data_IF_460202809221
#
_entry.id   IF_460202809221
#
_cell.length_a   1.000
_cell.length_b   1.000
_cell.length_c   1.000
_cell.angle_alpha   90.00
_cell.angle_beta   90.00
_cell.angle_gamma   90.00
#
_symmetry.space_group_name_H-M   'P 1'
#
loop_
_entity.id
_entity.type
_entity.pdbx_description
1 polymer ?
#
# COMPACT_ATOMS: atom_id res chain seq x y z
N UNK A 1 8.23 -46.45 -14.41
CA UNK A 1 7.15 -46.44 -15.40
C UNK A 1 6.00 -47.19 -15.04
N UNK A 2 5.24 -45.72 -14.12
CA UNK A 2 4.19 -46.42 -13.28
C UNK A 2 3.00 -45.30 -13.70
N UNK A 3 2.34 -45.59 -14.53
CA UNK A 3 1.06 -44.49 -14.33
C UNK A 3 -0.21 -44.91 -13.67
N UNK A 4 -0.75 -44.15 -12.84
CA UNK A 4 -1.96 -43.99 -12.21
C UNK A 4 -2.77 -42.89 -12.18
N UNK A 5 -4.18 -43.23 -12.25
CA UNK A 5 -4.82 -42.52 -13.05
C UNK A 5 -5.88 -41.79 -12.83
N UNK A 6 -6.26 -40.72 -13.66
CA UNK A 6 -7.13 -39.43 -12.97
C UNK A 6 -8.28 -39.99 -12.95
N UNK A 7 -9.57 -39.25 -11.69
CA UNK A 7 -10.87 -39.43 -11.62
C UNK A 7 -11.45 -38.48 -12.52
N UNK A 8 -12.66 -38.73 -13.04
CA UNK A 8 -13.39 -37.80 -13.90
C UNK A 8 -14.87 -37.59 -13.43
N UNK A 9 -15.78 -36.69 -13.71
CA UNK A 9 -17.21 -36.75 -13.53
C UNK A 9 -17.51 -36.86 -11.99
N UNK A 10 -18.40 -35.66 -11.44
CA UNK A 10 -19.74 -35.60 -12.39
C UNK A 10 -20.41 -34.71 -11.80
N UNK A 11 -21.54 -33.65 -12.84
CA UNK A 11 -21.65 -32.43 -12.57
C UNK A 11 -23.28 -32.69 -12.23
N UNK A 12 -24.23 -32.38 -11.06
CA UNK A 12 -25.79 -32.65 -11.21
C UNK A 12 -26.06 -31.22 -11.30
N UNK A 13 -26.83 -31.09 -12.58
CA UNK A 13 -28.26 -30.26 -12.42
C UNK A 13 -29.05 -31.15 -12.30
N UNK A 14 -30.00 -30.54 -11.19
CA UNK A 14 -31.67 -30.77 -11.27
C UNK A 14 -32.19 -29.35 -11.19
N UNK A 15 -33.25 -29.81 -11.84
CA UNK A 15 -34.00 -28.73 -12.21
C UNK A 15 -35.60 -29.52 -12.02
N UNK A 16 -36.26 -28.25 -11.85
CA UNK A 16 -37.85 -28.72 -11.48
C UNK A 16 -38.26 -28.17 -10.18
N UNK A 17 -39.42 -27.50 -9.80
CA UNK A 17 -40.47 -27.18 -11.13
C UNK A 17 -41.82 -26.50 -9.59
N UNK A 18 -42.44 -25.68 -10.51
CA UNK A 18 -44.13 -25.49 -10.15
C UNK A 18 -44.36 -25.03 -8.69
N UNK A 19 -44.81 -24.42 -8.33
CA UNK A 19 -46.22 -24.43 -7.89
C UNK A 19 -46.79 -23.10 -7.60
N UNK A 20 -48.02 -22.50 -8.36
CA UNK A 20 -49.06 -21.66 -8.43
C UNK A 20 -50.15 -22.13 -7.57
N UNK A 21 -50.79 -21.69 -6.69
CA UNK A 21 -52.14 -20.66 -6.89
C UNK A 21 -52.63 -20.70 -5.54
N UNK A 22 -53.86 -19.60 -5.52
CA UNK A 22 -55.25 -19.23 -5.12
C UNK A 22 -55.18 -19.02 -3.43
N UNK A 23 -56.02 -17.87 -4.02
CA UNK A 23 -56.48 -17.38 -2.54
C UNK A 23 -57.65 -17.58 -1.80
N UNK A 24 -57.33 -16.93 -0.20
CA UNK A 24 -58.96 -17.20 0.43
C UNK A 24 -58.72 -15.39 1.31
N UNK A 25 -58.77 -14.27 1.91
CA UNK A 25 -60.40 -14.50 1.59
C UNK A 25 -60.91 -14.09 2.97
N UNK A 26 -60.13 -13.37 3.66
CA UNK A 26 -60.70 -12.45 5.08
C UNK A 26 -61.32 -11.10 4.79
N UNK A 27 -62.31 -10.76 5.30
CA UNK A 27 -62.90 -9.20 5.06
C UNK A 27 -63.36 -8.54 6.68
N UNK A 28 -62.79 -7.35 6.82
CA UNK A 28 -63.37 -6.70 7.70
C UNK A 28 -61.93 -6.54 7.91
N UNK A 29 -62.05 -4.42 8.23
CA UNK A 29 -63.03 -3.44 8.50
C UNK A 29 -62.09 -2.36 8.26
N UNK A 30 -63.29 -1.34 7.46
CA UNK A 30 -62.51 0.02 7.43
C UNK A 30 -62.21 0.66 8.62
N UNK A 31 -61.26 1.16 9.48
CA UNK A 31 -61.12 2.26 10.28
C UNK A 31 -60.33 3.25 9.44
N UNK A 32 -60.72 4.20 9.82
CA UNK A 32 -60.09 5.83 9.20
C UNK A 32 -59.47 6.07 10.56
N UNK A 33 -57.79 6.36 10.12
CA UNK A 33 -56.81 6.64 11.13
C UNK A 33 -55.85 7.43 10.43
N UNK A 34 -55.80 8.76 10.89
CA UNK A 34 -55.04 10.14 10.31
C UNK A 34 -53.65 9.53 9.37
N UNK A 35 -53.48 9.98 8.13
CA UNK A 35 -52.52 10.01 7.47
C UNK A 35 -51.78 10.56 8.11
N UNK A 36 -50.58 10.44 9.35
CA UNK A 36 -49.66 10.68 9.69
C UNK A 36 -48.54 10.53 8.63
N UNK A 37 -47.97 11.28 8.03
CA UNK A 37 -47.61 11.82 6.79
C UNK A 37 -45.86 11.29 7.48
N UNK A 38 -45.24 9.98 7.82
CA UNK A 38 -43.97 9.85 8.36
C UNK A 38 -43.14 10.66 7.34
N UNK A 39 -42.98 11.86 7.23
CA UNK A 39 -41.56 12.43 6.34
C UNK A 39 -40.77 11.50 6.44
N UNK A 40 -40.11 11.09 5.64
CA UNK A 40 -38.63 10.48 5.26
C UNK A 40 -38.24 11.45 5.80
N UNK A 41 -37.39 11.69 6.76
CA UNK A 41 -35.88 11.99 6.97
C UNK A 41 -35.02 11.67 6.25
N UNK A 42 -34.65 12.57 5.08
CA UNK A 42 -33.69 11.90 3.97
C UNK A 42 -32.63 12.04 4.93
N UNK A 43 -31.35 11.33 5.30
CA UNK A 43 -30.53 11.27 6.05
C UNK A 43 -29.65 12.69 5.56
N UNK A 44 -29.64 13.18 6.99
CA UNK A 44 -28.46 14.49 6.90
C UNK A 44 -27.25 14.20 5.66
N UNK A 45 -26.76 14.71 4.74
CA UNK A 45 -25.85 14.76 4.38
C UNK A 45 -24.66 13.97 4.90
N UNK A 46 -23.74 13.33 5.24
CA UNK A 46 -23.01 12.80 6.10
C UNK A 46 -22.24 14.38 6.83
N UNK A 47 -22.11 15.03 7.59
CA UNK A 47 -21.49 16.21 8.32
C UNK A 47 -19.52 15.61 7.70
N UNK A 48 -19.17 16.16 6.58
CA UNK A 48 -17.54 15.86 6.62
C UNK A 48 -16.97 15.67 7.96
N UNK A 49 -16.50 14.40 8.08
CA UNK A 49 -15.68 13.76 9.30
C UNK A 49 -14.41 15.05 9.23
N UNK A 50 -14.04 15.65 10.25
CA UNK A 50 -12.62 16.38 10.06
C UNK A 50 -11.99 15.74 9.63
N UNK A 51 -11.25 16.31 8.71
CA UNK A 51 -9.73 15.54 7.98
C UNK A 51 -9.13 15.52 9.28
N UNK A 52 -8.13 14.64 9.05
CA UNK A 52 -7.08 14.46 10.02
C UNK A 52 -5.76 15.19 9.78
N UNK A 53 -4.98 15.20 10.52
CA UNK A 53 -3.80 16.78 10.48
C UNK A 53 -2.73 16.64 9.31
N UNK A 54 -2.87 17.14 7.92
CA UNK A 54 -1.82 16.77 6.82
C UNK A 54 -0.31 16.89 7.26
N UNK A 55 0.41 16.89 6.20
CA UNK A 55 1.80 16.71 5.94
C UNK A 55 2.82 15.93 7.14
N UNK A 56 2.42 14.91 7.80
CA UNK A 56 2.77 14.19 8.85
C UNK A 56 3.71 13.40 7.55
N UNK A 57 5.15 13.31 8.55
CA UNK A 57 6.30 12.92 7.47
C UNK A 57 7.13 11.70 8.54
N UNK A 58 7.89 10.40 7.99
CA UNK A 58 8.78 9.96 9.27
C UNK A 58 9.68 10.97 9.78
N UNK A 59 9.62 10.68 11.22
CA UNK A 59 10.89 11.20 11.95
C UNK A 59 12.22 10.26 12.36
N UNK A 60 12.12 8.84 11.59
CA UNK A 60 13.27 8.19 10.77
C UNK A 60 12.90 6.70 10.71
N UNK A 61 13.97 5.80 9.76
CA UNK A 61 13.74 4.24 8.87
C UNK A 61 13.75 4.15 9.70
N UNK A 62 14.13 3.53 10.68
CA UNK A 62 14.32 2.42 11.66
C UNK A 62 13.68 1.52 12.00
N UNK A 63 11.90 1.73 11.46
CA UNK A 63 11.74 0.45 10.93
C UNK A 63 11.40 -0.24 9.57
N UNK A 64 12.23 0.30 8.68
CA UNK A 64 12.39 -0.12 7.78
C UNK A 64 12.86 -1.96 7.52
N UNK A 65 12.25 -2.77 7.13
CA UNK A 65 13.12 -4.11 7.13
C UNK A 65 14.48 -4.08 6.24
N UNK A 66 15.63 -4.49 6.64
CA UNK A 66 16.86 -4.09 6.24
C UNK A 66 17.35 -5.50 5.14
N UNK A 67 16.47 -6.33 5.27
CA UNK A 67 16.16 -7.08 3.73
C UNK A 67 15.26 -6.34 2.47
N UNK A 68 14.58 -5.21 2.61
CA UNK A 68 14.02 -4.70 1.82
C UNK A 68 15.06 -4.28 0.24
N UNK A 69 14.10 -4.67 -0.97
CA UNK A 69 15.07 -4.52 -2.36
C UNK A 69 15.13 -3.46 -2.51
N UNK A 70 13.64 -2.32 -2.27
CA UNK A 70 13.62 -1.17 -2.61
C UNK A 70 12.80 -0.26 -1.73
N UNK A 71 13.55 0.99 -1.13
CA UNK A 71 12.92 1.74 -0.31
C UNK A 71 12.79 3.39 -0.87
N UNK A 72 11.74 3.40 -1.20
CA UNK A 72 11.56 5.06 -1.92
C UNK A 72 10.87 6.00 -1.11
N UNK A 73 11.72 6.65 -0.61
CA UNK A 73 10.44 8.09 -0.02
C UNK A 73 10.71 9.14 -1.07
N UNK A 74 9.01 9.68 -0.22
CA UNK A 74 8.20 10.44 -1.65
C UNK A 74 7.90 11.50 -1.04
N UNK A 75 8.54 13.21 -1.04
CA UNK A 75 8.16 14.03 -0.27
C UNK A 75 6.68 14.75 -1.04
N UNK A 76 5.23 14.42 -0.85
CA UNK A 76 4.43 14.83 -1.09
C UNK A 76 4.15 16.19 -1.68
N UNK A 77 4.46 17.18 -0.48
CA UNK A 77 4.23 18.48 -0.68
C UNK A 77 5.35 19.04 -1.46
N UNK A 78 6.73 18.55 -1.75
CA UNK A 78 7.90 19.16 -2.65
C UNK A 78 7.15 19.78 -3.65
N UNK A 79 7.53 20.83 -4.36
CA UNK A 79 7.08 21.62 -5.03
C UNK A 79 7.34 20.95 -6.39
N UNK A 80 8.82 20.47 -6.07
CA UNK A 80 9.59 19.53 -7.52
C UNK A 80 9.02 18.31 -7.45
N UNK A 81 7.98 18.30 -6.44
CA UNK A 81 8.01 16.33 -6.84
C UNK A 81 7.33 16.04 -8.41
N UNK A 82 6.90 16.36 -9.23
CA UNK A 82 6.27 16.36 -10.54
C UNK A 82 7.13 16.32 -11.82
N UNK A 83 8.29 17.25 -11.08
CA UNK A 83 9.57 17.90 -12.05
C UNK A 83 10.62 16.24 -11.91
N UNK A 84 10.57 15.92 -10.61
CA UNK A 84 11.16 14.83 -10.65
C UNK A 84 10.93 13.71 -10.86
N UNK A 85 9.52 13.59 -10.33
CA UNK A 85 9.04 12.03 -11.17
C UNK A 85 9.22 12.36 -12.74
N UNK A 86 9.45 12.81 -13.43
CA UNK A 86 9.58 13.05 -14.73
C UNK A 86 11.15 13.13 -14.67
N UNK A 87 11.94 13.35 -14.56
CA UNK A 87 13.10 13.09 -14.20
C UNK A 87 13.85 11.79 -13.56
N UNK A 88 13.03 11.15 -12.88
CA UNK A 88 12.98 9.93 -12.78
C UNK A 88 12.70 8.82 -13.58
N UNK A 89 11.77 8.90 -14.50
CA UNK A 89 11.50 8.36 -15.60
C UNK A 89 12.11 8.58 -16.59
N UNK A 90 12.64 9.69 -17.20
CA UNK A 90 13.63 9.35 -17.92
C UNK A 90 15.36 9.25 -17.75
N UNK A 91 15.71 9.28 -15.87
CA UNK A 91 17.01 7.94 -15.60
C UNK A 91 16.89 6.65 -16.18
N UNK A 92 15.44 5.69 -15.88
CA UNK A 92 14.91 4.53 -16.66
C UNK A 92 15.06 4.33 -17.93
N UNK A 93 15.30 5.41 -18.40
CA UNK A 93 15.81 5.13 -20.34
C UNK A 93 17.21 5.60 -20.65
N UNK A 94 18.13 5.90 -19.38
CA UNK A 94 19.10 6.40 -19.78
C UNK A 94 20.42 5.45 -20.13
N UNK A 95 21.29 5.68 -21.15
CA UNK A 95 22.17 4.16 -21.01
C UNK A 95 23.05 4.05 -20.08
N UNK A 96 23.90 5.41 -19.01
CA UNK A 96 24.51 4.70 -18.07
C UNK A 96 24.12 4.89 -16.64
N UNK A 97 22.84 4.62 -16.48
CA UNK A 97 22.18 4.34 -15.96
C UNK A 97 21.92 2.88 -15.98
N UNK A 98 22.27 1.69 -14.57
CA UNK A 98 22.01 0.34 -14.45
C UNK A 98 20.85 0.17 -13.50
N UNK A 99 19.87 0.02 -13.28
CA UNK A 99 18.94 -0.63 -12.58
C UNK A 99 18.28 -2.16 -12.58
N UNK A 100 18.24 -2.53 -11.32
CA UNK A 100 17.62 -3.53 -11.53
C UNK A 100 16.18 -3.32 -11.87
N UNK A 101 15.84 -4.27 -12.92
CA UNK A 101 14.67 -4.64 -13.79
C UNK A 101 13.48 -4.22 -12.78
N UNK A 102 12.77 -5.17 -11.64
CA UNK A 102 12.10 -4.45 -10.90
C UNK A 102 11.70 -2.55 -10.36
N UNK A 103 13.15 -2.47 -10.11
CA UNK A 103 13.16 -0.69 -10.06
C UNK A 103 12.69 0.06 -11.43
N UNK A 104 13.31 -0.29 -12.42
CA UNK A 104 13.29 0.08 -13.64
C UNK A 104 11.76 0.33 -13.97
N UNK A 105 11.00 -0.62 -14.04
CA UNK A 105 9.69 -0.92 -14.01
C UNK A 105 8.59 0.17 -13.51
N UNK A 106 9.24 0.11 -11.76
CA UNK A 106 8.30 0.81 -10.74
C UNK A 106 8.46 2.15 -11.09
N UNK A 107 10.18 2.40 -10.96
CA UNK A 107 10.23 4.14 -11.39
C UNK A 107 9.61 4.58 -12.59
N UNK A 108 9.52 4.03 -13.79
CA UNK A 108 8.68 4.56 -14.89
C UNK A 108 7.02 4.41 -14.67
N UNK A 109 6.56 4.03 -13.42
CA UNK A 109 5.10 4.18 -13.28
C UNK A 109 4.61 5.12 -12.03
N UNK A 110 5.83 5.07 -11.42
CA UNK A 110 5.47 5.72 -10.49
C UNK A 110 4.48 6.41 -10.09
N UNK A 111 4.70 7.46 -11.39
CA UNK A 111 3.93 9.24 -11.28
C UNK A 111 2.11 8.72 -11.42
N UNK A 112 1.79 7.52 -12.31
CA UNK A 112 0.67 7.03 -12.38
C UNK A 112 0.11 6.14 -10.94
N UNK A 113 1.38 5.80 -10.23
CA UNK A 113 1.10 4.93 -9.30
C UNK A 113 0.49 6.00 -7.98
N UNK A 114 1.43 7.52 -7.99
CA UNK A 114 1.23 8.09 -7.08
C UNK A 114 -0.15 8.69 -7.44
N UNK A 115 -0.53 9.18 -8.85
CA UNK A 115 -2.01 9.30 -8.96
C UNK A 115 -3.04 8.78 -8.33
N UNK A 116 -3.03 7.25 -8.60
CA UNK A 116 -4.08 6.27 -8.21
C UNK A 116 -3.91 6.38 -6.39
N UNK A 117 -2.99 6.61 -6.13
CA UNK A 117 -2.74 6.55 -4.38
C UNK A 117 -2.99 7.56 -3.87
N UNK A 118 -3.30 9.20 -4.26
CA UNK A 118 -3.67 10.28 -3.88
C UNK A 118 -5.39 9.82 -3.94
N UNK A 119 -5.74 9.98 -4.42
CA UNK A 119 -7.53 9.50 -5.13
C UNK A 119 -7.69 8.58 -3.40
N UNK A 120 -6.72 7.49 -3.07
CA UNK A 120 -7.56 6.30 -2.14
C UNK A 120 -6.66 7.07 -0.42
N UNK A 121 -5.87 8.17 -0.98
CA UNK A 121 -5.73 9.35 0.53
C UNK A 121 -7.04 10.52 0.37
N UNK A 122 -7.66 11.14 -0.25
CA UNK A 122 -8.47 11.91 -0.74
C UNK A 122 -9.81 10.90 0.24
N UNK A 123 -10.09 10.03 -0.35
CA UNK A 123 -11.32 9.05 0.02
C UNK A 123 -10.79 8.58 1.84
N UNK A 124 -9.46 8.66 2.18
CA UNK A 124 -9.52 8.15 3.73
C UNK A 124 -9.30 9.51 4.39
N UNK A 125 -9.50 10.71 3.45
CA UNK A 125 -9.17 12.00 4.56
C UNK A 125 -8.06 12.41 5.18
N UNK A 126 -6.67 11.27 4.57
CA UNK A 126 -5.82 11.80 4.71
C UNK A 126 -4.82 12.72 3.98
N UNK A 127 -3.43 13.46 4.78
CA UNK A 127 -3.24 14.02 3.49
C UNK A 127 -1.68 13.98 3.81
N UNK A 128 -1.21 12.75 3.90
CA UNK A 128 0.75 12.68 4.53
C UNK A 128 1.84 13.81 3.60
N UNK A 129 2.77 14.34 4.25
CA UNK A 129 3.79 15.13 3.44
C UNK A 129 4.49 14.21 3.14
N UNK A 130 4.45 12.68 3.22
CA UNK A 130 5.48 11.76 2.82
C UNK A 130 5.25 10.89 2.84
N UNK A 131 5.60 10.26 1.05
CA UNK A 131 5.12 8.11 1.16
C UNK A 131 6.09 7.94 1.33
N UNK A 132 6.50 6.33 1.72
CA UNK A 132 6.90 5.34 1.43
C UNK A 132 6.92 4.08 1.07
N UNK A 133 7.87 4.00 -0.01
CA UNK A 133 6.96 2.68 -0.79
C UNK A 133 8.18 1.63 -0.48
N UNK A 134 7.99 0.07 -0.03
CA UNK A 134 9.11 -0.70 -0.06
C UNK A 134 8.00 -2.02 -0.64
N UNK A 135 9.70 -2.65 -0.86
CA UNK A 135 9.92 -4.03 -1.74
C UNK A 135 10.45 -4.67 -1.16
N UNK A 136 9.26 -6.15 -0.83
CA UNK A 136 10.34 -7.24 -0.20
C UNK A 136 11.24 -8.26 -0.79
N UNK A 137 11.84 -9.12 -0.39
CA UNK A 137 12.83 -9.50 -1.10
C UNK A 137 12.01 -11.26 -2.12
N UNK A 138 10.59 -11.33 -1.70
CA UNK A 138 9.74 -11.89 -2.64
C UNK A 138 8.86 -11.07 -3.75
N UNK A 139 9.33 -9.72 -3.83
CA UNK A 139 8.59 -9.27 -4.67
C UNK A 139 7.26 -8.16 -4.26
N UNK A 140 6.67 -8.53 -2.87
CA UNK A 140 5.60 -7.79 -2.26
C UNK A 140 5.73 -6.02 -2.47
N UNK A 141 4.94 -5.49 -2.88
CA UNK A 141 5.16 -4.11 -3.13
C UNK A 141 4.04 -3.84 -1.67
N UNK A 142 4.32 -2.59 -0.98
CA UNK A 142 3.96 -2.01 0.24
C UNK A 142 3.54 -0.26 -0.14
N UNK A 143 2.96 0.26 0.39
CA UNK A 143 2.72 2.04 0.56
C UNK A 143 2.65 2.31 1.89
N UNK A 144 3.63 2.90 2.85
CA UNK A 144 3.47 3.73 4.00
C UNK A 144 3.21 4.83 3.83
N UNK A 145 2.68 5.12 5.16
CA UNK A 145 2.75 6.97 5.45
C UNK A 145 2.10 6.84 6.96
N UNK A 146 2.40 8.15 7.74
CA UNK A 146 2.36 8.68 8.92
C UNK A 146 1.02 8.90 8.80
N UNK A 147 0.05 8.94 9.93
CA UNK A 147 -1.27 9.04 9.85
C UNK A 147 -1.83 9.57 10.86
N UNK A 148 -2.12 10.99 11.49
CA UNK A 148 -3.46 11.47 12.04
C UNK A 148 -4.18 11.06 12.75
N UNK A 149 -4.62 10.21 11.97
CA UNK A 149 -6.39 9.58 11.63
C UNK A 149 -5.98 8.62 13.03
N UNK A 150 -7.16 8.85 14.06
CA UNK A 150 -7.50 8.01 14.72
C UNK A 150 -7.59 6.34 14.47
N UNK A 151 -7.17 5.24 15.02
CA UNK A 151 -7.33 4.16 14.11
C UNK A 151 -8.95 3.64 13.83
N UNK A 152 -9.28 4.12 14.95
CA UNK A 152 -11.34 4.42 14.97
C UNK A 152 -11.41 5.04 14.25
N UNK A 153 -10.91 5.95 13.27
CA UNK A 153 -12.34 6.69 12.42
C UNK A 153 -11.30 6.42 11.06
N UNK A 154 -10.26 6.18 10.96
CA UNK A 154 -9.47 5.60 10.03
C UNK A 154 -10.52 3.89 9.34
N UNK A 155 -10.18 3.45 10.63
CA UNK A 155 -11.06 1.94 10.36
C UNK A 155 -12.84 2.03 9.78
N UNK A 156 -13.24 3.34 10.65
CA UNK A 156 -14.54 3.55 10.14
C UNK A 156 -15.04 4.12 8.71
N UNK A 157 -13.94 4.79 8.44
CA UNK A 157 -13.82 5.55 6.43
C UNK A 157 -13.66 4.47 5.67
N UNK A 158 -12.53 3.67 5.68
CA UNK A 158 -12.29 2.30 5.14
C UNK A 158 -13.70 1.27 5.22
N UNK A 159 -14.45 1.06 6.68
CA UNK A 159 -15.58 0.08 5.83
C UNK A 159 -16.76 0.89 5.94
N UNK A 160 -16.79 2.57 5.86
CA UNK A 160 -17.88 3.07 4.99
C UNK A 160 -17.59 3.09 3.64
N UNK A 161 -16.62 3.35 3.14
CA UNK A 161 -16.37 3.48 1.91
C UNK A 161 -16.04 2.49 0.87
N UNK A 162 -15.87 1.32 1.45
CA UNK A 162 -14.98 -0.34 0.38
C UNK A 162 -15.26 -1.42 1.37
N UNK A 163 -16.29 -1.00 2.73
CA UNK A 163 -16.82 -2.25 3.34
C UNK A 163 -15.77 -3.47 3.70
N UNK A 164 -14.60 -2.56 4.12
CA UNK A 164 -13.52 -3.84 4.32
C UNK A 164 -13.75 -2.97 6.38
N UNK A 165 -13.82 -4.56 6.50
CA UNK A 165 -13.57 -4.37 8.27
C UNK A 165 -11.97 -4.63 8.95
N UNK A 166 -11.70 -3.63 9.67
CA UNK A 166 -10.06 -3.37 10.16
C UNK A 166 -10.64 -4.51 11.07
N UNK A 167 -9.91 -5.94 11.60
CA UNK A 167 -9.93 -6.43 12.73
C UNK A 167 -8.55 -6.43 13.41
N UNK A 168 -8.61 -5.90 14.87
CA UNK A 168 -7.37 -5.72 15.85
C UNK A 168 -6.33 -7.21 15.44
N UNK A 169 -5.42 -7.31 15.65
CA UNK A 169 -4.61 -8.25 15.35
C UNK A 169 -4.06 -8.73 16.77
N UNK A 170 -4.60 -9.99 17.06
CA UNK A 170 -4.66 -10.38 18.85
C UNK A 170 -2.66 -10.48 19.45
N UNK A 171 -2.16 -10.73 18.30
CA UNK A 171 -0.45 -11.07 18.50
C UNK A 171 0.17 -9.97 19.00
N UNK A 172 -0.18 -8.88 18.13
CA UNK A 172 0.54 -7.55 17.71
C UNK A 172 -0.39 -6.39 18.26
N UNK A 173 -0.59 -5.74 19.61
CA UNK A 173 -1.33 -5.25 19.91
C UNK A 173 -0.82 -3.95 19.33
N UNK A 174 -1.82 -3.08 18.67
CA UNK A 174 -1.68 -1.98 17.56
C UNK A 174 -2.21 -2.16 16.67
N UNK A 175 -1.53 -3.22 16.19
CA UNK A 175 -1.79 -3.31 14.71
C UNK A 175 -3.45 -4.07 14.37
N UNK A 176 -3.92 -3.70 13.08
CA UNK A 176 -5.09 -4.23 12.53
C UNK A 176 -4.85 -4.41 10.75
N UNK A 177 -5.92 -5.32 10.59
CA UNK A 177 -5.45 -5.78 9.05
C UNK A 177 -7.28 -5.73 8.34
N UNK A 178 -7.09 -5.41 7.22
CA UNK A 178 -8.53 -5.29 6.43
C UNK A 178 -8.23 -6.37 5.52
N UNK A 179 -8.91 -6.99 5.03
CA UNK A 179 -8.45 -7.36 3.67
C UNK A 179 -9.64 -6.90 2.69
N UNK A 180 -8.99 -6.37 1.11
CA UNK A 180 -9.61 -5.72 -0.01
C UNK A 180 -10.23 -7.06 -1.02
N UNK A 181 -11.09 -6.58 -2.04
CA UNK A 181 -11.30 -7.56 -2.93
C UNK A 181 -11.06 -7.26 -4.10
N UNK A 182 -10.85 -7.90 -5.14
CA UNK A 182 -10.65 -7.12 -6.71
C UNK A 182 -11.62 -6.53 -7.23
N UNK A 183 -12.71 -7.05 -6.70
CA UNK A 183 -14.15 -6.42 -7.63
C UNK A 183 -14.77 -5.08 -6.65
N UNK A 184 -13.86 -4.65 -5.62
CA UNK A 184 -13.77 -3.50 -4.81
C UNK A 184 -13.00 -2.79 -4.55
N UNK A 185 -12.46 -2.67 -3.56
CA UNK A 185 -11.02 -2.10 -3.02
C UNK A 185 -9.81 -2.73 -3.61
N UNK A 186 -8.94 -2.99 -3.99
CA UNK A 186 -7.75 -3.90 -4.72
C UNK A 186 -6.67 -3.91 -3.96
N UNK A 187 -6.74 -3.01 -2.84
CA UNK A 187 -5.46 -3.44 -1.85
C UNK A 187 -6.42 -4.03 -0.28
N UNK A 188 -5.43 -4.78 0.30
CA UNK A 188 -5.16 -4.91 1.77
C UNK A 188 -4.74 -4.11 2.51
N UNK A 189 -5.28 -3.49 3.43
CA UNK A 189 -5.21 -2.14 4.75
C UNK A 189 -4.72 -2.74 6.04
N UNK A 190 -3.57 -2.10 5.63
CA UNK A 190 -2.79 -2.52 7.51
C UNK A 190 -2.64 -0.83 8.19
N UNK A 191 -2.57 -1.29 9.36
CA UNK A 191 -2.75 -0.30 10.75
C UNK A 191 -1.44 -0.71 11.62
N UNK A 192 -0.67 -0.03 11.36
CA UNK A 192 0.59 -0.12 12.97
C UNK A 192 0.79 1.15 13.62
N UNK A 193 0.68 0.72 14.22
CA UNK A 193 0.24 1.69 15.57
C UNK A 193 1.37 1.34 16.49
N UNK A 194 2.55 2.04 16.78
CA UNK A 194 3.45 2.44 18.00
C UNK A 194 3.22 3.22 19.08
N UNK A 195 3.73 3.43 20.03
CA UNK A 195 3.63 4.18 21.35
C UNK A 195 3.80 5.89 20.64
N UNK A 196 4.76 5.64 19.56
CA UNK A 196 4.87 7.35 19.04
C UNK A 196 4.49 7.55 17.88
N UNK A 197 4.15 6.62 17.04
CA UNK A 197 3.98 6.87 15.42
C UNK A 197 2.28 6.15 15.24
N UNK A 198 1.53 6.44 14.38
CA UNK A 198 0.79 5.60 13.94
C UNK A 198 1.11 5.68 11.92
N UNK A 199 1.26 4.45 11.61
CA UNK A 199 1.72 3.88 9.89
C UNK A 199 0.37 3.30 9.24
N UNK A 200 -0.39 3.89 8.38
CA UNK A 200 -1.31 3.73 7.61
C UNK A 200 -0.06 2.68 6.37
N UNK A 201 -0.36 1.63 6.44
CA UNK A 201 0.26 0.78 4.56
C UNK A 201 -0.79 0.16 4.26
N UNK A 202 -0.92 0.44 2.51
CA UNK A 202 -1.13 -0.52 1.30
C UNK A 202 -0.61 -1.43 0.74
N UNK A 203 -1.32 -2.52 0.58
CA UNK A 203 -0.54 -3.67 -0.01
C UNK A 203 -1.38 -4.82 -0.89
N UNK A 204 -1.26 -5.28 -2.10
CA UNK A 204 -1.80 -6.06 -3.02
C UNK A 204 -2.95 -6.70 -2.30
N UNK A 205 -4.32 -6.89 -2.92
CA UNK A 205 -4.97 -8.11 -2.28
C UNK A 205 -4.33 -9.08 -2.10
N UNK A 206 -4.53 -9.65 -0.96
CA UNK A 206 -4.47 -11.22 -0.45
C UNK A 206 -2.79 -11.48 -0.21
N UNK A 207 -2.30 -10.15 -0.10
CA UNK A 207 -0.95 -10.08 0.04
C UNK A 207 -0.41 -9.36 1.58
N UNK A 208 -1.50 -8.83 2.35
CA UNK A 208 -1.66 -8.08 3.40
C UNK A 208 -0.68 -9.00 4.77
N UNK A 209 -1.02 -10.14 4.95
CA UNK A 209 -0.91 -11.61 6.12
C UNK A 209 0.90 -11.58 5.90
N UNK A 210 1.33 -11.52 4.30
CA UNK A 210 2.76 -11.70 4.10
C UNK A 210 3.25 -10.47 4.81
N UNK A 211 2.98 -9.50 4.23
CA UNK A 211 2.98 -8.39 4.02
C UNK A 211 3.58 -7.58 5.35
N UNK A 212 2.73 -8.10 6.55
CA UNK A 212 2.29 -7.76 7.76
C UNK A 212 3.62 -8.48 8.59
N UNK A 213 3.46 -10.04 8.28
CA UNK A 213 4.82 -10.75 8.91
C UNK A 213 6.29 -10.29 8.66
N UNK A 214 6.52 -9.74 7.19
CA UNK A 214 7.47 -9.37 6.72
C UNK A 214 7.89 -7.93 7.28
N UNK A 215 6.74 -7.06 7.61
CA UNK A 215 6.94 -5.42 8.23
C UNK A 215 7.42 -6.16 10.06
N UNK A 216 6.91 -6.70 10.57
CA UNK A 216 7.55 -7.20 11.70
C UNK A 216 8.50 -8.04 12.19
N UNK A 217 8.75 -9.06 11.52
CA UNK A 217 9.41 -10.00 12.08
C UNK A 217 10.65 -9.76 11.09
N UNK A 218 11.12 -8.86 10.43
CA UNK A 218 12.29 -8.48 9.62
C UNK A 218 13.39 -8.30 10.18
N UNK A 219 14.37 -8.22 10.20
CA UNK A 219 15.21 -7.34 11.40
C UNK A 219 15.89 -5.91 10.77
N UNK A 220 16.21 -5.21 11.74
CA UNK A 220 15.76 -4.11 11.31
C UNK A 220 17.03 -3.66 12.39
N UNK A 221 17.72 -2.07 11.62
CA UNK A 221 18.21 -1.02 12.17
C UNK A 221 19.96 -1.49 12.14
N UNK A 222 20.33 -2.26 10.92
CA UNK A 222 21.39 -2.41 10.84
C UNK A 222 22.19 -1.23 10.13
N UNK A 223 23.93 -1.28 10.89
CA UNK A 223 24.62 0.11 10.18
C UNK A 223 24.82 -0.04 8.49
N UNK A 224 24.23 -1.03 7.79
CA UNK A 224 24.59 -0.81 6.31
C UNK A 224 23.19 -1.69 5.85
N UNK A 225 22.08 -1.13 6.55
CA UNK A 225 20.55 -1.10 6.39
C UNK A 225 20.32 -0.01 4.73
N UNK A 226 19.21 -0.16 4.64
CA UNK A 226 18.46 0.60 3.80
C UNK A 226 18.16 2.14 4.76
N UNK A 227 17.35 1.97 5.45
CA UNK A 227 17.26 2.24 6.72
C UNK A 227 18.09 3.54 7.01
N UNK A 228 19.56 2.94 7.76
CA UNK A 228 20.63 4.28 7.32
C UNK A 228 21.42 4.62 6.17
N UNK A 229 21.16 3.88 4.94
CA UNK A 229 21.23 4.58 3.66
C UNK A 229 20.91 5.29 3.34
N UNK A 230 19.33 5.38 3.52
CA UNK A 230 18.61 6.57 3.34
C UNK A 230 18.01 7.66 3.84
N UNK A 231 18.25 7.86 5.07
CA UNK A 231 18.76 8.81 6.20
C UNK A 231 19.93 9.50 5.51
N UNK A 232 21.03 8.94 4.84
CA UNK A 232 22.90 9.75 4.52
C UNK A 232 22.51 10.37 2.86
N UNK A 233 21.05 10.08 2.38
CA UNK A 233 20.66 10.91 1.10
C UNK A 233 20.09 12.33 1.56
N UNK A 234 20.99 13.28 1.44
CA UNK A 234 20.21 14.77 1.05
C UNK A 234 19.00 14.83 0.56
N UNK A 235 18.02 15.49 1.42
CA UNK A 235 17.41 16.23 1.58
C UNK A 235 16.75 15.94 -0.69
N UNK A 236 15.17 15.72 -0.78
CA UNK A 236 15.15 15.73 -2.32
C UNK A 236 13.49 15.24 -2.23
N UNK A 237 12.98 15.41 -3.44
CA UNK A 237 11.87 15.51 -3.57
C UNK A 237 11.39 13.97 -3.41
N UNK A 238 12.43 12.81 -4.16
CA UNK A 238 12.47 11.25 -4.32
C UNK A 238 14.26 11.23 -3.80
N UNK A 239 13.86 10.01 -2.93
CA UNK A 239 15.24 9.45 -1.96
C UNK A 239 15.15 7.93 -2.26
N UNK A 240 15.80 6.90 -2.66
CA UNK A 240 15.52 5.78 -3.08
C UNK A 240 16.99 5.12 -2.57
N UNK A 241 16.85 3.97 -1.93
CA UNK A 241 17.88 2.65 -1.71
C UNK A 241 17.02 1.89 -2.65
N UNK A 242 18.49 1.29 -3.28
CA UNK A 242 17.96 -0.36 -3.78
C UNK A 242 19.63 -0.73 -3.57
N UNK A 243 18.63 -2.32 -2.88
CA UNK A 243 19.36 -3.58 -2.94
C UNK A 243 19.26 -4.46 -3.97
N UNK A 244 20.49 -4.87 -4.62
CA UNK A 244 20.56 -6.01 -5.57
C UNK A 244 21.51 -5.50 -6.55
N UNK A 245 21.58 -6.81 -7.38
CA UNK A 245 22.56 -6.88 -8.64
C UNK A 245 21.64 -6.32 -9.88
N UNK A 246 22.12 -5.65 -11.02
CA UNK A 246 21.95 -5.68 -12.31
C UNK A 246 22.00 -6.87 -12.54
N UNK A 247 20.94 -6.86 -13.38
CA UNK A 247 20.95 -8.32 -14.57
C UNK A 247 21.77 -8.53 -15.49
N UNK A 248 22.16 -6.70 -16.20
CA UNK A 248 22.44 -6.76 -17.06
C UNK A 248 24.09 -6.14 -17.17
N UNK A 249 25.39 -6.62 -16.73
CA UNK A 249 26.55 -7.03 -17.81
C UNK A 249 27.48 -7.78 -17.27
N UNK A 250 27.44 -9.05 -17.44
CA UNK A 250 28.97 -9.77 -16.99
C UNK A 250 29.71 -8.95 -17.81
N UNK A 251 30.48 -8.02 -17.18
CA UNK A 251 32.06 -7.40 -17.62
C UNK A 251 32.78 -7.67 -16.28
N UNK A 252 33.50 -8.03 -15.66
CA UNK A 252 34.41 -8.24 -14.70
C UNK A 252 33.31 -8.55 -13.77
N UNK A 253 33.95 -9.69 -12.74
CA UNK A 253 34.02 -10.17 -11.36
C UNK A 253 33.86 -9.15 -10.47
N UNK A 254 32.83 -8.20 -10.19
CA UNK A 254 32.74 -6.97 -8.98
C UNK A 254 32.97 -7.76 -7.56
N UNK A 255 34.31 -8.06 -7.31
CA UNK A 255 34.15 -8.83 -5.74
C UNK A 255 34.06 -7.38 -4.48
N UNK A 256 33.58 -6.13 -4.82
CA UNK A 256 33.24 -5.37 -3.94
C UNK A 256 31.83 -4.64 -4.81
N UNK A 257 30.61 -5.16 -4.48
CA UNK A 257 29.34 -4.60 -5.28
C UNK A 257 29.07 -3.57 -3.54
N UNK A 258 28.90 -2.56 -3.63
CA UNK A 258 28.12 -1.38 -2.45
C UNK A 258 27.15 -2.36 -2.31
N UNK A 259 26.31 -2.30 -0.65
CA UNK A 259 25.26 -3.12 -0.28
C UNK A 259 23.92 -2.57 -1.28
N UNK A 260 24.12 -1.12 -1.29
CA UNK A 260 22.78 -0.48 -1.55
C UNK A 260 23.24 0.60 -3.22
N UNK A 261 22.43 1.27 -3.95
CA UNK A 261 23.00 1.98 -4.86
C UNK A 261 21.78 2.71 -4.39
N UNK A 262 21.91 3.95 -3.96
CA UNK A 262 21.40 5.04 -3.19
C UNK A 262 21.40 6.34 -4.69
N UNK A 263 19.67 6.41 -4.47
CA UNK A 263 19.10 7.51 -5.65
C UNK A 263 18.77 8.53 -5.09
N UNK A 264 19.40 10.06 -5.41
CA UNK A 264 18.59 11.27 -5.09
C UNK A 264 18.34 11.88 -6.35
N UNK A 265 16.96 12.01 -6.71
CA UNK A 265 16.30 12.97 -7.54
C UNK A 265 15.25 14.05 -7.25
N UNK A 266 15.74 14.97 -7.98
CA UNK A 266 15.26 16.44 -7.82
C UNK A 266 14.66 16.67 -9.60
N UNK A 267 13.64 18.06 -9.18
CA UNK A 267 13.27 18.19 -10.68
C UNK A 267 14.15 18.34 -11.78
N UNK A 268 15.80 18.16 -11.57
CA UNK A 268 16.29 18.62 -12.65
C UNK A 268 17.81 17.73 -12.94
N UNK A 269 17.75 16.86 -12.15
CA UNK A 269 18.53 15.78 -11.98
C UNK A 269 18.55 14.96 -11.11
N UNK A 270 19.31 13.89 -11.50
CA UNK A 270 19.34 12.74 -10.33
C UNK A 270 21.29 12.51 -10.12
N UNK A 271 21.18 12.25 -8.99
CA UNK A 271 22.51 11.46 -8.43
C UNK A 271 22.81 10.21 -7.71
N UNK A 272 23.36 9.22 -8.27
CA UNK A 272 23.79 8.31 -8.14
C UNK A 272 24.91 7.99 -6.94
N UNK A 273 25.06 6.88 -6.48
CA UNK A 273 25.76 7.26 -4.65
C UNK A 273 25.99 5.49 -4.68
N UNK A 274 26.99 4.75 -4.39
CA UNK A 274 27.17 3.47 -4.16
C UNK A 274 27.80 3.92 -2.52
N UNK A 275 27.26 3.33 -1.38
CA UNK A 275 27.72 2.65 -0.40
C UNK A 275 29.37 2.07 -0.19
N UNK A 276 30.15 3.06 0.26
CA UNK A 276 31.80 2.30 0.49
C UNK A 276 31.90 0.96 1.21
N UNK A 277 32.06 -0.03 0.34
CA UNK A 277 32.12 -1.40 1.13
C UNK A 277 33.46 -1.27 1.74
N UNK A 278 33.35 -0.80 3.16
CA UNK A 278 34.52 -1.29 4.01
C UNK A 278 34.56 -2.54 4.39
N UNK A 279 35.70 -3.55 3.77
CA UNK A 279 35.97 -5.01 4.17
C UNK A 279 36.17 -5.25 6.02
N UNK A 280 35.60 -6.24 6.23
CA UNK A 280 35.37 -6.94 7.39
C UNK A 280 36.93 -7.58 7.77
#
# INVERSE_FOLDING_TARGET
MHAAPKPSLAVALIGGGLAAAIALGCRQVASEAPVDAAATASPDPAAESPACDAGLRFADYDWVPDDARLTASIQRDDPQLADALATLARMTEAPEVTLPVFAALDFRNLALQLDNLDRVLDELGDDPGELVELHSPAGETVWLWPSACPPELLAARVLGRWQIMLRADPEHPGGRFGAGSPDGFPFDVLTIATLDERRVALTRVGQGAKVGAWLRESARGGEHGPAHALAEIDAAPLRCVLDGSSLLTPSAASTLDPPHLRVRVTGRSWDTSASPHTPE
#
